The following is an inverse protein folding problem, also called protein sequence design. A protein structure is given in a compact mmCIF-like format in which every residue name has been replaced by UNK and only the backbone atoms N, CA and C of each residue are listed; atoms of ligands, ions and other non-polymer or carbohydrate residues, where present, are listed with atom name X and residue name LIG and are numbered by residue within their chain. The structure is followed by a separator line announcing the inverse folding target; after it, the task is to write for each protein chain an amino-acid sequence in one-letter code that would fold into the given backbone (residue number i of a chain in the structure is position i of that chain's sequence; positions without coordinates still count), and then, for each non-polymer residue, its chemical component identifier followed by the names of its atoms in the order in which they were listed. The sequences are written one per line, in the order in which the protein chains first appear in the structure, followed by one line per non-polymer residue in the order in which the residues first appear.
data_IF_853418466635
#
_entry.id   IF_853418466635
#
_cell.length_a   1.000
_cell.length_b   1.000
_cell.length_c   1.000
_cell.angle_alpha   90.00
_cell.angle_beta   90.00
_cell.angle_gamma   90.00
#
_symmetry.space_group_name_H-M   'P 1'
#
loop_
_entity.id
_entity.type
_entity.pdbx_description
1 polymer ?
#
# COMPACT_ATOMS: atom_id res chain seq x y z
N UNK A 1 -21.59 -37.13 0.23
CA UNK A 1 -20.17 -36.90 -0.28
C UNK A 1 -19.14 -36.91 0.74
N UNK A 2 -18.28 -38.05 0.22
CA UNK A 2 -17.80 -38.66 1.57
C UNK A 2 -16.63 -38.08 2.48
N UNK A 3 -16.05 -38.01 3.53
CA UNK A 3 -15.37 -37.39 4.27
C UNK A 3 -13.23 -37.42 3.89
N UNK A 4 -13.23 -38.89 2.95
CA UNK A 4 -12.50 -39.00 2.26
C UNK A 4 -12.30 -37.73 0.57
N UNK A 5 -13.46 -37.82 0.18
CA UNK A 5 -13.24 -36.98 -1.28
C UNK A 5 -12.91 -35.27 -0.79
N UNK A 6 -13.69 -34.74 0.78
CA UNK A 6 -12.95 -33.69 1.66
C UNK A 6 -11.86 -33.42 1.50
N UNK A 7 -10.86 -34.53 2.23
CA UNK A 7 -9.77 -34.94 2.76
C UNK A 7 -8.49 -34.64 1.53
N UNK A 8 -9.11 -35.29 0.27
CA UNK A 8 -8.53 -35.02 -0.78
C UNK A 8 -8.63 -33.60 -1.39
N UNK A 9 -9.76 -33.18 -1.83
CA UNK A 9 -9.68 -31.60 -1.98
C UNK A 9 -8.83 -31.04 -1.78
N UNK A 10 -8.66 -30.95 0.15
CA UNK A 10 -7.70 -30.06 1.08
C UNK A 10 -6.63 -30.16 0.53
N UNK A 11 -6.09 -31.57 0.57
CA UNK A 11 -4.63 -31.74 0.25
C UNK A 11 -4.48 -31.28 -1.60
N UNK A 12 -5.56 -31.51 -2.37
CA UNK A 12 -4.84 -31.14 -3.73
C UNK A 12 -4.69 -29.05 -3.56
N UNK A 13 -5.57 -28.28 -2.65
CA UNK A 13 -5.81 -27.41 -2.38
C UNK A 13 -4.26 -26.90 -1.71
N UNK A 14 -3.57 -27.22 -0.56
CA UNK A 14 -2.00 -27.33 -0.37
C UNK A 14 -1.17 -27.94 -0.82
N UNK A 15 -1.16 -28.91 -2.25
CA UNK A 15 -0.30 -28.36 -3.30
C UNK A 15 -0.06 -27.70 -4.05
N UNK A 16 -1.65 -27.63 -4.51
CA UNK A 16 -1.74 -26.03 -5.51
C UNK A 16 -0.75 -24.83 -4.95
N UNK A 17 -0.94 -24.57 -3.81
CA UNK A 17 -0.25 -23.31 -3.18
C UNK A 17 1.06 -23.65 -2.99
N UNK A 18 1.64 -24.86 -2.45
CA UNK A 18 3.19 -25.03 -2.89
C UNK A 18 3.76 -25.07 -3.88
N UNK A 19 2.73 -25.34 -5.01
CA UNK A 19 3.32 -25.20 -6.39
C UNK A 19 3.45 -23.75 -6.74
N UNK A 20 2.68 -23.24 -6.63
CA UNK A 20 2.24 -21.55 -6.37
C UNK A 20 3.62 -20.69 -6.20
N UNK A 21 3.64 -21.25 -4.82
CA UNK A 21 5.17 -20.55 -3.84
C UNK A 21 6.49 -20.54 -4.75
N UNK A 22 6.66 -21.70 -4.96
CA UNK A 22 7.24 -22.21 -5.46
C UNK A 22 7.93 -21.54 -6.71
N UNK A 23 6.80 -21.40 -7.68
CA UNK A 23 6.97 -20.69 -9.21
C UNK A 23 7.44 -18.94 -8.57
N UNK A 24 6.40 -18.87 -7.52
CA UNK A 24 7.10 -17.17 -7.21
C UNK A 24 8.00 -17.07 -6.38
N UNK A 25 8.75 -17.93 -5.96
CA UNK A 25 9.85 -17.76 -5.26
C UNK A 25 11.42 -17.70 -5.90
N UNK A 26 11.08 -18.54 -7.57
CA UNK A 26 12.19 -19.01 -8.07
C UNK A 26 11.66 -18.58 -9.70
N UNK A 27 11.94 -16.87 -9.95
CA UNK A 27 11.49 -16.05 -10.67
C UNK A 27 12.77 -16.24 -11.76
N UNK A 28 14.05 -17.19 -11.49
CA UNK A 28 14.81 -17.16 -12.56
C UNK A 28 14.84 -18.30 -13.13
N UNK A 29 13.72 -19.35 -13.27
CA UNK A 29 13.54 -20.25 -14.94
C UNK A 29 12.91 -19.31 -15.99
N UNK A 30 14.26 -18.43 -16.28
CA UNK A 30 14.08 -17.41 -17.93
C UNK A 30 13.93 -18.86 -18.60
N UNK A 31 12.78 -18.29 -19.56
CA UNK A 31 12.68 -19.73 -20.76
C UNK A 31 13.91 -18.83 -21.58
N UNK A 32 14.62 -19.87 -21.86
CA UNK A 32 15.97 -20.37 -23.00
C UNK A 32 15.89 -18.95 -24.04
N UNK A 33 16.70 -18.55 -24.07
CA UNK A 33 17.06 -17.39 -24.73
C UNK A 33 16.78 -17.77 -26.29
N UNK A 34 15.81 -16.85 -26.97
CA UNK A 34 15.45 -17.90 -28.39
C UNK A 34 16.43 -18.45 -29.41
N UNK A 35 17.98 -17.60 -29.03
CA UNK A 35 18.88 -18.27 -29.94
C UNK A 35 19.48 -19.91 -29.68
N UNK A 36 19.00 -20.52 -28.13
CA UNK A 36 19.61 -21.95 -27.51
C UNK A 36 18.47 -22.55 -27.98
N UNK A 37 17.22 -22.76 -28.27
CA UNK A 37 15.74 -23.37 -29.20
C UNK A 37 16.56 -24.16 -30.36
N UNK A 38 17.33 -25.23 -29.95
CA UNK A 38 17.15 -25.86 -31.21
C UNK A 38 16.11 -26.74 -31.40
N UNK A 39 15.65 -26.63 -32.59
CA UNK A 39 14.65 -26.96 -33.42
C UNK A 39 14.94 -28.80 -32.94
N UNK A 40 14.39 -29.22 -32.14
CA UNK A 40 14.06 -31.00 -32.59
C UNK A 40 13.16 -31.09 -33.06
N UNK A 41 12.72 -31.22 -34.38
CA UNK A 41 11.48 -31.75 -35.15
C UNK A 41 10.95 -32.81 -34.09
N UNK A 42 10.24 -32.65 -33.09
CA UNK A 42 9.30 -33.45 -32.41
C UNK A 42 7.66 -32.86 -32.79
N UNK A 43 6.60 -34.20 -32.47
CA UNK A 43 5.54 -34.01 -33.01
C UNK A 43 4.67 -32.57 -32.27
N UNK A 44 4.36 -31.48 -33.20
CA UNK A 44 3.49 -30.30 -32.36
C UNK A 44 3.02 -30.32 -31.42
N UNK A 45 3.46 -29.58 -30.29
CA UNK A 45 2.96 -29.73 -29.17
C UNK A 45 1.86 -28.90 -29.09
N UNK A 46 0.57 -29.37 -28.83
CA UNK A 46 -0.54 -28.83 -28.36
C UNK A 46 -0.49 -27.67 -28.03
N UNK A 47 -1.27 -26.69 -27.97
CA UNK A 47 -1.10 -25.50 -27.83
C UNK A 47 -1.05 -25.46 -26.02
N UNK A 48 -0.16 -24.77 -25.60
CA UNK A 48 0.29 -24.85 -24.21
C UNK A 48 -0.72 -23.95 -23.84
N UNK A 49 -1.39 -24.38 -22.35
CA UNK A 49 -2.68 -23.68 -22.16
C UNK A 49 -1.82 -22.69 -21.58
N UNK A 50 -2.71 -21.42 -21.70
CA UNK A 50 -2.14 -19.93 -21.72
C UNK A 50 -1.73 -19.52 -20.27
N UNK A 51 -0.60 -18.81 -20.16
CA UNK A 51 0.18 -18.17 -18.73
C UNK A 51 -0.77 -17.64 -18.17
N UNK A 52 -1.40 -18.00 -16.94
CA UNK A 52 -2.19 -16.98 -16.12
C UNK A 52 -1.47 -15.95 -16.28
N UNK A 53 -1.76 -14.30 -16.15
CA UNK A 53 -1.50 -13.66 -15.63
C UNK A 53 -0.39 -12.93 -14.26
N UNK A 54 0.45 -12.34 -13.92
CA UNK A 54 0.33 -12.40 -12.85
C UNK A 54 0.04 -11.68 -11.75
N UNK A 55 -1.43 -10.74 -11.86
CA UNK A 55 -2.21 -10.51 -11.35
C UNK A 55 -3.28 -11.67 -10.47
N UNK A 56 -3.55 -12.47 -11.39
CA UNK A 56 -4.28 -13.99 -11.33
C UNK A 56 -3.45 -14.64 -10.79
N UNK A 57 -2.25 -15.00 -10.51
CA UNK A 57 -1.81 -15.60 -9.94
C UNK A 57 -1.52 -15.49 -8.42
N UNK A 58 -1.24 -13.95 -7.97
CA UNK A 58 -1.47 -13.25 -6.72
C UNK A 58 -3.10 -13.28 -6.33
N UNK A 59 -4.04 -13.25 -6.38
CA UNK A 59 -5.34 -12.98 -6.37
C UNK A 59 -5.62 -14.71 -5.78
N UNK A 60 -5.31 -15.55 -7.02
CA UNK A 60 -5.18 -16.95 -6.21
C UNK A 60 -4.55 -17.54 -4.85
N UNK A 61 -3.04 -17.14 -5.33
CA UNK A 61 -2.31 -16.96 -4.20
C UNK A 61 -2.66 -16.46 -2.59
N UNK A 62 -3.58 -15.45 -2.61
CA UNK A 62 -4.48 -15.25 -1.56
C UNK A 62 -5.42 -15.57 -1.08
N UNK A 63 -6.14 -16.20 -2.01
CA UNK A 63 -7.49 -17.61 -1.39
C UNK A 63 -6.79 -18.23 -1.14
N UNK A 64 -5.68 -18.99 -1.56
CA UNK A 64 -5.45 -20.31 -1.52
C UNK A 64 -4.71 -20.36 -0.10
N UNK A 65 -3.97 -18.95 0.25
CA UNK A 65 -3.80 -18.72 1.83
C UNK A 65 -4.62 -18.66 2.86
N UNK A 66 -5.60 -18.07 2.82
CA UNK A 66 -7.06 -17.58 3.47
C UNK A 66 -7.84 -19.34 4.02
N UNK A 67 -7.59 -19.87 2.83
CA UNK A 67 -8.13 -21.30 2.93
C UNK A 67 -7.18 -22.70 3.98
N UNK A 68 -5.93 -22.56 3.14
CA UNK A 68 -5.01 -23.05 4.13
C UNK A 68 -4.65 -22.62 5.58
N UNK A 69 -4.96 -21.15 5.90
CA UNK A 69 -5.38 -20.62 7.43
C UNK A 69 -6.56 -21.68 8.45
N UNK A 70 -7.67 -21.62 7.29
CA UNK A 70 -8.76 -21.84 7.97
C UNK A 70 -8.63 -23.35 8.54
N UNK A 71 -7.80 -23.81 7.54
CA UNK A 71 -7.39 -25.84 7.33
C UNK A 71 -6.70 -26.32 8.99
N UNK A 72 -5.87 -25.18 8.74
CA UNK A 72 -5.10 -24.81 10.15
C UNK A 72 -5.32 -25.04 11.63
N UNK A 73 -6.50 -23.60 11.34
CA UNK A 73 -7.22 -23.53 12.63
C UNK A 73 -7.66 -24.99 13.08
N UNK A 74 -8.85 -25.54 12.11
CA UNK A 74 -9.17 -26.64 11.95
C UNK A 74 -8.54 -28.02 12.70
N UNK A 75 -7.17 -28.20 12.26
CA UNK A 75 -6.19 -29.28 12.61
C UNK A 75 -5.76 -28.85 14.05
N UNK A 76 -5.77 -27.69 14.57
CA UNK A 76 -5.45 -27.70 15.67
C UNK A 76 -6.25 -27.77 16.69
N UNK A 77 -7.86 -27.38 16.16
CA UNK A 77 -9.05 -27.90 17.33
C UNK A 77 -9.26 -29.19 16.95
N UNK A 78 -8.81 -30.32 16.23
CA UNK A 78 -9.09 -31.08 16.29
C UNK A 78 -8.48 -31.84 16.76
N UNK A 79 -7.12 -31.21 17.29
CA UNK A 79 -5.84 -32.15 17.66
C UNK A 79 -5.07 -33.27 16.91
N UNK A 80 -5.16 -32.85 15.22
CA UNK A 80 -4.83 -33.51 14.26
C UNK A 80 -3.07 -34.55 14.28
N UNK A 81 -2.68 -35.14 13.90
CA UNK A 81 -1.67 -35.31 14.16
C UNK A 81 -0.36 -34.23 13.82
N UNK A 82 0.53 -34.40 14.82
CA UNK A 82 1.84 -33.33 14.79
C UNK A 82 2.07 -33.06 13.83
N UNK A 83 2.63 -33.91 13.18
CA UNK A 83 3.21 -33.84 11.26
C UNK A 83 2.53 -32.89 10.53
N UNK A 84 1.14 -33.09 10.51
CA UNK A 84 -0.03 -32.16 9.70
C UNK A 84 -0.03 -30.52 9.61
N UNK A 85 0.00 -30.69 11.14
CA UNK A 85 -0.33 -29.73 12.08
C UNK A 85 1.32 -28.79 11.46
N UNK A 86 2.14 -29.56 11.64
CA UNK A 86 3.75 -28.72 11.73
C UNK A 86 4.20 -28.42 9.77
N UNK A 87 3.40 -29.25 9.16
CA UNK A 87 3.78 -29.09 7.56
C UNK A 87 2.73 -27.49 7.17
N UNK A 88 1.24 -28.00 8.15
CA UNK A 88 0.70 -26.22 7.53
C UNK A 88 0.99 -25.30 8.06
N UNK A 89 1.68 -25.06 9.30
CA UNK A 89 2.24 -24.16 9.81
C UNK A 89 3.16 -23.67 8.84
N UNK A 90 4.27 -24.25 8.10
CA UNK A 90 5.50 -24.28 7.65
C UNK A 90 4.95 -23.74 6.09
N UNK A 91 3.73 -24.37 5.64
CA UNK A 91 3.57 -23.77 4.37
C UNK A 91 2.67 -22.72 4.52
N UNK A 92 1.70 -22.32 5.53
CA UNK A 92 1.29 -20.69 6.05
C UNK A 92 2.11 -19.89 6.05
N UNK A 93 3.24 -20.20 7.11
CA UNK A 93 4.02 -19.11 7.17
C UNK A 93 5.02 -18.66 6.09
N UNK A 94 5.30 -19.36 5.23
CA UNK A 94 6.14 -19.03 3.27
C UNK A 94 5.40 -18.24 2.46
N UNK A 95 3.60 -19.28 3.03
CA UNK A 95 2.79 -18.09 2.03
C UNK A 95 2.31 -16.70 2.48
N UNK A 96 2.87 -16.63 3.92
CA UNK A 96 2.27 -14.84 4.66
C UNK A 96 3.61 -14.41 4.07
N UNK A 97 4.83 -14.98 4.27
CA UNK A 97 6.18 -14.29 3.94
C UNK A 97 5.75 -13.76 1.90
N UNK A 98 5.46 -14.51 1.39
CA UNK A 98 4.54 -14.26 -0.15
C UNK A 98 4.10 -13.72 -0.12
N UNK A 99 3.04 -13.66 0.47
CA UNK A 99 2.15 -12.90 0.13
C UNK A 99 2.30 -11.30 0.40
N UNK A 100 2.85 -11.17 1.98
CA UNK A 100 3.48 -9.97 1.98
C UNK A 100 5.03 -9.00 1.45
N UNK A 101 5.51 -10.18 1.32
CA UNK A 101 6.95 -9.91 0.09
C UNK A 101 6.26 -9.40 -1.48
N UNK A 102 5.42 -9.40 -1.94
CA UNK A 102 4.87 -9.11 -3.17
C UNK A 102 4.85 -7.78 -3.63
N UNK A 103 4.81 -6.98 -2.30
CA UNK A 103 5.31 -5.49 -2.81
C UNK A 103 6.13 -4.61 -2.16
N UNK A 104 7.21 -4.85 -3.15
CA UNK A 104 8.21 -4.07 -3.63
C UNK A 104 7.27 -2.55 -4.08
N UNK A 105 7.45 -1.36 -2.90
CA UNK A 105 7.29 -0.32 -3.29
C UNK A 105 7.53 0.28 -4.54
N UNK A 106 6.50 0.20 -5.87
CA UNK A 106 7.23 0.30 -7.15
C UNK A 106 6.97 2.12 -7.04
N UNK A 107 7.45 3.01 -6.15
CA UNK A 107 7.69 4.14 -6.13
C UNK A 107 7.39 5.07 -7.46
N UNK A 108 7.90 4.91 -8.40
CA UNK A 108 7.67 5.43 -9.81
C UNK A 108 6.60 5.60 -10.49
N UNK A 109 5.42 4.05 -9.86
CA UNK A 109 4.35 4.22 -10.24
C UNK A 109 3.21 4.43 -9.51
N UNK A 110 3.68 4.38 -8.16
CA UNK A 110 2.72 5.01 -7.34
C UNK A 110 2.79 6.91 -7.38
N UNK A 111 4.32 7.51 -7.39
CA UNK A 111 4.69 8.54 -7.80
C UNK A 111 3.71 9.25 -9.13
N UNK A 112 3.37 8.53 -10.07
CA UNK A 112 3.41 8.33 -11.54
C UNK A 112 1.44 8.59 -11.01
N UNK A 113 0.66 7.45 -10.64
CA UNK A 113 -0.77 7.45 -9.93
C UNK A 113 -1.17 8.59 -9.49
N UNK A 114 -0.10 8.89 -8.56
CA UNK A 114 -0.44 10.34 -7.33
C UNK A 114 -0.01 11.91 -8.00
N UNK A 115 0.69 11.88 -8.73
CA UNK A 115 1.12 13.35 -9.74
C UNK A 115 0.02 13.58 -10.73
N UNK A 116 -0.17 12.34 -11.92
CA UNK A 116 -0.50 12.32 -12.76
C UNK A 116 -2.16 11.90 -13.19
N UNK A 117 -2.29 10.76 -12.32
CA UNK A 117 -3.91 10.20 -12.51
C UNK A 117 -5.06 10.61 -12.00
N UNK A 118 -4.51 10.69 -10.39
CA UNK A 118 -5.26 11.52 -9.15
C UNK A 118 -5.43 13.06 -9.50
N UNK A 119 -4.78 14.31 -10.27
CA UNK A 119 -4.73 15.16 -10.58
C UNK A 119 -6.00 15.13 -11.81
N UNK A 120 -5.93 14.40 -12.82
CA UNK A 120 -6.51 14.68 -13.74
C UNK A 120 -8.01 13.93 -13.84
N UNK A 121 -8.14 13.16 -12.63
CA UNK A 121 -9.20 12.85 -12.30
C UNK A 121 -10.01 14.06 -11.42
N UNK A 122 -9.00 14.40 -10.46
CA UNK A 122 -9.94 15.44 -9.31
C UNK A 122 -10.56 16.77 -10.25
N UNK A 123 -9.34 17.20 -11.38
CA UNK A 123 -10.07 18.18 -12.55
C UNK A 123 -11.33 17.82 -13.04
N UNK A 124 -11.47 16.70 -13.66
CA UNK A 124 -12.30 16.60 -13.89
C UNK A 124 -14.08 16.59 -13.41
N UNK A 125 -13.88 16.18 -11.97
CA UNK A 125 -14.94 16.22 -10.78
C UNK A 125 -15.85 17.92 -10.66
N UNK A 126 -17.15 17.64 -11.23
CA UNK A 126 -18.08 19.15 -10.88
C UNK A 126 -17.60 19.39 -9.64
N UNK A 127 -17.79 18.90 -8.87
CA UNK A 127 -18.10 18.43 -7.57
C UNK A 127 -16.80 19.24 -6.76
N UNK A 128 -15.80 19.35 -7.00
CA UNK A 128 -14.20 19.54 -6.44
C UNK A 128 -14.69 21.19 -7.39
N UNK A 129 -14.71 21.66 -8.68
CA UNK A 129 -14.97 22.69 -9.24
C UNK A 129 -15.91 23.61 -8.50
N UNK A 130 -17.04 23.07 -8.00
CA UNK A 130 -17.78 23.78 -7.16
C UNK A 130 -17.37 23.61 -5.72
N UNK A 131 -16.53 23.30 -5.44
CA UNK A 131 -16.17 23.43 -3.70
C UNK A 131 -14.69 24.74 -3.90
N UNK A 132 -14.16 24.71 -4.77
CA UNK A 132 -13.23 25.11 -5.31
C UNK A 132 -13.58 26.94 -5.77
N UNK A 133 -14.87 26.92 -6.27
CA UNK A 133 -15.43 28.19 -6.77
C UNK A 133 -15.87 28.36 -5.56
N UNK A 134 -16.63 28.21 -4.89
CA UNK A 134 -17.14 28.46 -3.34
C UNK A 134 -16.14 28.81 -2.36
N UNK A 135 -15.15 28.17 -2.24
CA UNK A 135 -13.61 28.14 -1.34
C UNK A 135 -12.96 30.21 -1.65
N UNK A 136 -12.86 30.16 -3.11
CA UNK A 136 -12.23 31.19 -3.70
C UNK A 136 -12.80 32.05 -3.63
N UNK A 137 -13.76 32.18 -4.26
CA UNK A 137 -14.49 33.11 -4.34
C UNK A 137 -15.54 33.54 -3.57
N UNK A 138 -15.65 32.95 -2.04
CA UNK A 138 -15.99 33.85 -0.98
C UNK A 138 -14.33 34.45 -0.55
N UNK A 139 -13.42 34.09 -0.53
CA UNK A 139 -12.50 34.33 -0.34
C UNK A 139 -11.90 35.36 -1.02
N UNK A 140 -11.97 35.26 -2.13
CA UNK A 140 -12.13 36.78 -3.14
C UNK A 140 -12.82 37.83 -2.51
N UNK A 141 -14.05 37.60 -2.24
CA UNK A 141 -15.08 38.65 -1.91
C UNK A 141 -14.92 38.77 -0.65
N UNK A 142 -13.97 38.50 0.27
CA UNK A 142 -14.09 39.18 1.29
C UNK A 142 -12.73 39.67 1.74
N UNK A 143 -11.92 39.28 0.66
CA UNK A 143 -10.57 40.09 0.56
C UNK A 143 -10.40 41.40 -0.28
N UNK A 144 -11.54 41.14 -1.16
CA UNK A 144 -11.98 42.56 -1.74
C UNK A 144 -12.47 43.90 -1.13
N UNK A 145 -13.45 43.52 -0.37
CA UNK A 145 -14.17 43.80 0.44
C UNK A 145 -13.35 44.54 1.74
N UNK A 146 -12.28 43.82 2.04
CA UNK A 146 -11.02 44.06 3.08
C UNK A 146 -10.47 45.09 2.74
N UNK A 147 -10.19 44.76 1.43
CA UNK A 147 -9.26 46.08 0.61
C UNK A 147 -9.87 47.44 0.06
N UNK A 148 -11.39 47.58 -0.13
CA UNK A 148 -11.94 48.30 -0.40
C UNK A 148 -12.47 49.35 0.76
N UNK A 149 -12.41 49.02 2.16
CA UNK A 149 -13.27 49.14 3.05
C UNK A 149 -12.27 49.29 4.57
N UNK A 150 -11.94 50.55 5.15
CA UNK A 150 -10.45 50.41 6.23
C UNK A 150 -11.20 49.69 7.47
N UNK A 151 -11.34 49.24 8.35
CA UNK A 151 -11.58 49.03 9.52
C UNK A 151 -12.81 47.59 8.77
N UNK A 152 -13.00 47.20 8.02
CA UNK A 152 -13.68 46.36 7.67
C UNK A 152 -13.21 45.21 8.33
N UNK A 153 -12.10 44.69 8.24
CA UNK A 153 -11.18 43.19 9.11
C UNK A 153 -11.52 43.62 10.70
N UNK A 154 -11.45 44.87 11.54
CA UNK A 154 -11.56 45.17 12.51
C UNK A 154 -13.00 44.76 12.96
N UNK A 155 -13.96 45.49 11.80
CA UNK A 155 -15.64 44.60 12.31
C UNK A 155 -16.25 43.43 11.99
N UNK A 156 -15.34 42.45 11.60
CA UNK A 156 -16.04 41.16 10.91
C UNK A 156 -15.07 39.94 11.99
N UNK A 157 -13.91 40.27 12.56
CA UNK A 157 -12.89 39.37 13.28
C UNK A 157 -12.96 39.94 14.43
N UNK A 158 -13.22 41.14 14.47
CA UNK A 158 -12.84 41.74 16.09
C UNK A 158 -11.60 42.23 16.20
N UNK A 159 -10.99 43.86 16.97
CA UNK A 159 -9.87 44.68 17.31
C UNK A 159 -8.60 43.22 18.06
N UNK A 160 -9.72 42.49 18.95
CA UNK A 160 -8.26 41.62 19.78
C UNK A 160 -7.99 40.30 19.16
N UNK A 161 -8.91 39.98 17.89
CA UNK A 161 -7.79 39.07 17.09
C UNK A 161 -7.11 39.18 16.24
N UNK A 162 -7.18 40.33 15.79
CA UNK A 162 -6.31 41.10 14.68
C UNK A 162 -4.99 41.69 15.47
N UNK A 163 -5.07 42.05 16.28
CA UNK A 163 -4.12 42.42 17.68
C UNK A 163 -2.96 41.02 17.92
N UNK A 164 -3.75 39.53 17.96
CA UNK A 164 -3.13 38.42 18.37
C UNK A 164 -2.88 37.68 17.05
N UNK A 165 -3.05 38.12 15.77
CA UNK A 165 -2.52 37.92 14.60
C UNK A 165 -1.12 38.83 14.33
N UNK A 166 -1.11 40.14 14.62
CA UNK A 166 0.09 41.02 14.69
C UNK A 166 0.93 40.64 15.40
N UNK A 167 0.44 40.19 16.61
CA UNK A 167 1.54 39.85 17.78
C UNK A 167 2.46 38.26 17.27
N UNK A 168 1.44 37.68 16.54
CA UNK A 168 1.90 36.22 16.05
C UNK A 168 3.08 36.02 14.83
N UNK A 169 2.58 37.19 14.01
CA UNK A 169 3.36 37.22 12.90
C UNK A 169 4.48 38.55 12.76
N UNK A 170 4.39 39.61 13.30
CA UNK A 170 5.54 40.36 14.03
C UNK A 170 6.70 39.72 14.62
N UNK A 171 6.89 38.31 15.23
CA UNK A 171 7.94 37.85 15.67
C UNK A 171 8.61 37.28 14.36
N UNK A 172 10.46 37.83 13.90
CA UNK A 172 10.42 37.17 12.78
C UNK A 172 10.98 35.45 13.18
N UNK A 173 11.13 34.98 12.56
CA UNK A 173 11.78 33.15 12.18
C UNK A 173 12.85 33.28 12.43
N UNK A 174 13.63 34.48 12.56
CA UNK A 174 15.23 34.44 12.77
C UNK A 174 15.65 33.68 14.50
N UNK A 175 14.14 34.61 15.48
CA UNK A 175 14.13 34.30 16.80
C UNK A 175 14.05 32.52 17.31
N UNK A 176 13.50 31.97 16.63
CA UNK A 176 13.30 30.62 17.12
C UNK A 176 14.59 29.43 16.60
N UNK A 177 15.63 30.15 15.78
CA UNK A 177 17.00 29.42 15.29
C UNK A 177 17.23 29.88 16.62
N UNK A 178 17.66 30.85 17.24
CA UNK A 178 18.58 31.44 18.46
C UNK A 178 18.41 30.79 19.95
N UNK A 179 16.98 30.50 20.22
CA UNK A 179 16.70 29.40 21.37
C UNK A 179 17.64 28.23 21.27
N UNK A 180 18.23 28.11 21.34
CA UNK A 180 19.25 26.43 21.82
C UNK A 180 19.80 27.04 23.01
N UNK A 181 19.81 26.29 23.83
CA UNK A 181 20.02 26.48 25.55
C UNK A 181 21.91 26.62 25.65
N UNK A 182 22.79 27.11 26.01
CA UNK A 182 23.77 27.02 25.93
C UNK A 182 24.23 25.70 27.00
N UNK A 183 25.34 25.17 26.59
CA UNK A 183 25.61 23.49 26.30
C UNK A 183 26.64 23.63 28.33
N UNK A 184 25.56 23.40 28.85
CA UNK A 184 25.42 22.83 30.83
C UNK A 184 26.66 22.14 31.22
N UNK A 185 27.40 23.66 31.25
CA UNK A 185 28.94 23.36 31.91
C UNK A 185 28.85 21.84 33.17
N UNK A 186 29.22 21.16 32.71
CA UNK A 186 29.77 19.33 33.44
C UNK A 186 30.59 20.67 35.01
N UNK A 187 30.00 20.59 35.93
CA UNK A 187 30.68 20.68 36.80
C UNK A 187 31.45 19.40 37.35
N UNK A 188 32.48 19.26 37.53
CA UNK A 188 33.51 17.92 38.33
C UNK A 188 33.07 19.00 39.82
N UNK A 189 32.67 18.02 40.41
CA UNK A 189 33.26 17.47 41.87
C UNK A 189 33.54 15.93 41.97
N UNK A 190 34.88 15.54 42.10
CA UNK A 190 35.63 15.65 43.14
C UNK A 190 35.17 14.76 44.45
#
# INVERSE_FOLDING_TARGET
MRVVDRLARREATWRELDLLLRRLENPLARPPKPAEVTWVEGPRAAPAAEPKTRAEQILRLGELYRASCADLMLAEAYDLPRETVAYLHALVARAHNAVYRARGFRFSRWAWELFVTVPRRLRSDPTLRLAAGVFYGVFLLFALLAAGRPGFAEKVVGEPYIEMFDQMYDQPITCLLYSSPPPRHRARSG
#
